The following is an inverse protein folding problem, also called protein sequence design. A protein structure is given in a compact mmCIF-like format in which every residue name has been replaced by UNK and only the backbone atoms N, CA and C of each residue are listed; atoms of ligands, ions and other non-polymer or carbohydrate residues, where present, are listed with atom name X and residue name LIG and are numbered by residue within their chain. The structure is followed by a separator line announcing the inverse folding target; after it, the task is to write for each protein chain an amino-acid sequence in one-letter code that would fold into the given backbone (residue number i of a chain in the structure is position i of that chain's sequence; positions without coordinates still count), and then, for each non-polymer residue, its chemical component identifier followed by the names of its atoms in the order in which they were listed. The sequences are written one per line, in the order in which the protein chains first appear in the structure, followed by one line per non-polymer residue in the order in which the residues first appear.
data_IF_808793847855
#
_entry.id   IF_808793847855
#
_cell.length_a   1.000
_cell.length_b   1.000
_cell.length_c   1.000
_cell.angle_alpha   90.00
_cell.angle_beta   90.00
_cell.angle_gamma   90.00
#
_symmetry.space_group_name_H-M   'P 1'
#
loop_
_entity.id
_entity.type
_entity.pdbx_description
1 polymer ?
#
# COMPACT_ATOMS: atom_id res chain seq x y z
N UNK A 1 -6.35 -12.58 -13.09
CA UNK A 1 -5.64 -11.96 -12.32
C UNK A 1 -5.38 -10.58 -13.27
N UNK A 2 -6.20 -10.43 -14.04
CA UNK A 2 -5.76 -9.36 -15.04
C UNK A 2 -6.04 -8.09 -14.58
N UNK A 3 -6.96 -7.75 -13.64
CA UNK A 3 -8.19 -6.32 -14.29
C UNK A 3 -7.71 -5.19 -12.87
N UNK A 4 -7.20 -5.54 -11.48
CA UNK A 4 -6.56 -4.91 -10.29
C UNK A 4 -5.33 -3.69 -10.72
N UNK A 5 -4.38 -4.44 -10.90
CA UNK A 5 -3.67 -3.92 -11.54
C UNK A 5 -3.83 -2.44 -12.30
N UNK A 6 -4.65 -2.43 -13.17
CA UNK A 6 -4.92 -1.58 -13.87
C UNK A 6 -5.34 -0.54 -13.32
N UNK A 7 -5.77 -0.29 -12.36
CA UNK A 7 -7.25 1.04 -11.52
C UNK A 7 -6.17 1.45 -10.61
N UNK A 8 -5.14 1.29 -9.97
CA UNK A 8 -4.22 2.25 -9.24
C UNK A 8 -3.28 2.43 -10.20
N UNK A 9 -2.39 1.48 -10.87
CA UNK A 9 -1.27 2.52 -12.30
C UNK A 9 -1.58 3.59 -12.49
N UNK A 10 -3.28 3.45 -13.22
CA UNK A 10 -4.13 5.16 -14.23
C UNK A 10 -3.63 5.83 -13.24
N UNK A 11 -4.05 6.22 -12.28
CA UNK A 11 -3.94 7.02 -11.19
C UNK A 11 -2.74 7.76 -11.46
N UNK A 12 -1.46 7.24 -11.30
CA UNK A 12 -0.35 8.03 -11.23
C UNK A 12 0.67 8.35 -12.27
N UNK A 13 -0.27 7.42 -13.97
CA UNK A 13 0.60 7.70 -14.85
C UNK A 13 1.60 6.46 -15.26
N UNK A 14 1.72 5.55 -14.38
CA UNK A 14 2.29 4.39 -14.65
C UNK A 14 1.67 3.65 -15.62
N UNK A 15 2.47 3.34 -16.53
CA UNK A 15 1.80 2.13 -17.91
C UNK A 15 2.09 1.11 -17.27
N UNK A 16 1.38 0.02 -17.82
CA UNK A 16 1.61 -1.49 -17.63
C UNK A 16 2.69 -2.07 -17.98
N UNK A 17 3.74 -1.38 -19.04
CA UNK A 17 4.41 -1.69 -19.92
C UNK A 17 5.65 -0.94 -18.84
N UNK A 18 5.18 -0.75 -17.73
CA UNK A 18 6.39 0.43 -17.35
C UNK A 18 6.72 -0.29 -15.77
N UNK A 19 5.90 -1.28 -15.17
CA UNK A 19 5.57 -2.28 -13.90
C UNK A 19 5.92 -3.85 -14.37
N UNK A 20 5.53 -3.87 -15.62
CA UNK A 20 5.91 -5.15 -16.08
C UNK A 20 6.67 -5.28 -17.59
N UNK A 21 7.77 -5.02 -17.39
CA UNK A 21 8.81 -4.03 -18.50
C UNK A 21 9.43 -5.83 -18.21
N UNK A 22 9.34 -7.10 -18.54
CA UNK A 22 9.84 -8.35 -18.62
C UNK A 22 11.51 -8.01 -19.58
N UNK A 23 11.58 -6.90 -19.53
CA UNK A 23 12.60 -7.32 -20.84
C UNK A 23 13.04 -7.59 -21.62
N UNK A 24 11.99 -7.26 -23.15
CA UNK A 24 12.23 -7.79 -24.61
C UNK A 24 13.55 -7.71 -24.86
N UNK A 25 14.64 -7.34 -24.29
CA UNK A 25 15.86 -6.85 -24.76
C UNK A 25 16.73 -7.99 -24.50
N UNK A 26 17.06 -9.00 -25.29
CA UNK A 26 18.24 -9.79 -25.60
C UNK A 26 17.81 -10.87 -24.22
N UNK A 27 17.26 -12.46 -24.34
CA UNK A 27 17.91 -13.34 -24.26
C UNK A 27 18.56 -13.80 -23.03
N UNK A 28 17.33 -13.45 -22.22
CA UNK A 28 18.11 -14.31 -20.17
C UNK A 28 17.49 -14.81 -19.90
N UNK A 29 18.12 -15.94 -20.16
CA UNK A 29 18.25 -17.41 -19.19
C UNK A 29 17.23 -16.93 -17.28
N UNK A 30 16.18 -17.86 -17.64
CA UNK A 30 15.89 -17.90 -16.24
C UNK A 30 16.21 -18.88 -15.43
N UNK A 31 17.24 -18.75 -14.55
CA UNK A 31 17.60 -20.05 -13.81
C UNK A 31 16.59 -19.89 -13.14
N UNK A 32 15.95 -21.24 -12.75
CA UNK A 32 14.97 -21.70 -11.71
C UNK A 32 15.38 -22.80 -10.65
N UNK A 33 14.83 -21.94 -9.34
CA UNK A 33 15.04 -23.23 -7.98
C UNK A 33 14.46 -23.11 -7.27
N UNK A 34 14.35 -24.66 -6.70
CA UNK A 34 12.73 -25.00 -5.90
C UNK A 34 13.03 -25.57 -4.79
N UNK A 35 12.85 -25.35 -3.77
CA UNK A 35 12.42 -25.77 -2.39
C UNK A 35 12.04 -26.65 -2.00
N UNK A 36 11.95 -27.13 -0.65
CA UNK A 36 11.48 -28.14 -0.56
C UNK A 36 9.88 -28.13 0.50
N UNK A 37 9.68 -28.87 1.68
CA UNK A 37 8.32 -28.51 2.08
C UNK A 37 9.02 -28.40 3.76
N UNK A 38 9.93 -27.88 4.02
CA UNK A 38 11.00 -27.79 5.54
C UNK A 38 12.00 -26.43 4.94
N UNK A 39 12.23 -25.67 5.74
CA UNK A 39 13.21 -24.55 5.85
C UNK A 39 14.55 -24.74 4.97
N UNK A 40 14.21 -23.42 4.03
CA UNK A 40 15.22 -23.65 2.46
C UNK A 40 16.39 -22.45 2.48
N UNK A 41 17.24 -22.54 2.08
CA UNK A 41 18.01 -21.33 1.78
C UNK A 41 18.46 -21.31 0.41
N UNK A 42 17.56 -20.20 -0.56
CA UNK A 42 17.93 -20.28 -2.24
C UNK A 42 18.54 -19.27 -2.55
N UNK A 43 19.44 -18.90 -3.78
CA UNK A 43 20.49 -17.78 -3.78
C UNK A 43 20.30 -18.02 -5.94
N UNK A 44 19.62 -16.89 -6.15
CA UNK A 44 19.54 -16.36 -7.54
C UNK A 44 20.96 -16.20 -8.06
N UNK A 45 21.36 -15.49 -7.88
CA UNK A 45 23.18 -15.05 -8.09
C UNK A 45 22.91 -13.84 -9.26
N UNK A 46 23.98 -13.63 -10.47
CA UNK A 46 23.51 -12.63 -11.24
C UNK A 46 22.04 -13.07 -12.75
N UNK A 47 21.79 -12.10 -12.72
CA UNK A 47 20.75 -12.70 -13.62
C UNK A 47 19.44 -12.86 -13.55
N UNK A 48 18.18 -12.69 -14.21
CA UNK A 48 17.41 -13.04 -13.60
C UNK A 48 17.06 -14.71 -13.46
N UNK A 49 16.43 -14.77 -12.02
CA UNK A 49 15.76 -16.29 -11.68
C UNK A 49 14.19 -15.83 -10.82
N UNK A 50 14.27 -17.43 -10.49
CA UNK A 50 12.74 -17.70 -10.13
C UNK A 50 12.84 -18.71 -9.16
N UNK A 51 12.90 -18.47 -7.90
CA UNK A 51 12.66 -18.84 -6.93
C UNK A 51 11.90 -19.18 -5.99
N UNK A 52 11.62 -20.13 -5.49
CA UNK A 52 10.62 -21.07 -4.56
C UNK A 52 10.48 -21.89 -3.76
N UNK A 53 10.32 -20.90 -2.89
CA UNK A 53 10.12 -22.13 -1.13
C UNK A 53 9.48 -22.94 -0.66
N UNK A 54 8.53 -22.77 -1.24
CA UNK A 54 6.95 -24.00 -1.60
C UNK A 54 6.63 -23.54 0.56
N UNK A 55 6.96 -24.95 1.22
CA UNK A 55 6.34 -24.86 2.64
C UNK A 55 7.87 -24.33 3.50
N UNK A 56 7.91 -24.23 5.15
CA UNK A 56 8.77 -23.82 5.60
C UNK A 56 9.12 -22.62 5.90
N UNK A 57 10.27 -22.35 6.77
CA UNK A 57 10.60 -20.67 6.76
C UNK A 57 12.04 -20.31 6.18
N UNK A 58 11.58 -20.08 5.08
CA UNK A 58 12.80 -20.28 4.12
C UNK A 58 12.98 -18.67 4.27
N UNK A 59 14.64 -18.86 3.35
CA UNK A 59 15.28 -17.67 2.94
C UNK A 59 15.40 -17.55 1.42
N UNK A 60 15.06 -16.63 0.91
CA UNK A 60 15.34 -16.06 -0.67
C UNK A 60 15.86 -14.92 -0.96
N UNK A 61 17.03 -15.22 -1.53
CA UNK A 61 18.41 -13.59 -2.29
C UNK A 61 18.12 -13.63 -3.74
N UNK A 62 16.92 -13.04 -3.97
CA UNK A 62 17.39 -12.71 -5.52
C UNK A 62 18.75 -12.30 -6.19
N UNK A 63 19.11 -11.32 -6.11
CA UNK A 63 20.94 -11.13 -5.70
C UNK A 63 21.01 -9.69 -6.77
N UNK A 64 21.07 -10.19 -8.18
CA UNK A 64 21.52 -9.36 -9.27
C UNK A 64 20.56 -9.35 -10.36
N UNK A 65 19.84 -8.88 -11.12
CA UNK A 65 18.83 -9.42 -12.28
C UNK A 65 17.49 -8.81 -11.87
N UNK A 66 16.47 -8.80 -12.65
CA UNK A 66 15.09 -8.81 -12.25
C UNK A 66 14.07 -10.14 -12.02
N UNK A 67 14.32 -10.74 -10.74
CA UNK A 67 14.22 -11.50 -10.16
C UNK A 67 12.45 -11.73 -9.85
N UNK A 68 12.02 -13.46 -9.67
CA UNK A 68 10.83 -13.64 -9.12
C UNK A 68 11.31 -14.22 -7.70
N UNK A 69 10.50 -14.14 -6.92
CA UNK A 69 10.49 -15.15 -5.15
C UNK A 69 9.38 -14.95 -4.87
N UNK A 70 8.80 -16.49 -4.77
CA UNK A 70 7.71 -16.91 -3.98
C UNK A 70 8.29 -17.59 -2.81
N UNK A 71 7.95 -17.34 -1.31
CA UNK A 71 8.00 -17.72 -0.26
C UNK A 71 7.02 -19.00 -0.15
N UNK A 72 5.99 -18.50 0.23
CA UNK A 72 4.86 -20.19 0.27
C UNK A 72 4.05 -20.00 1.47
N UNK A 73 4.38 -20.89 2.05
CA UNK A 73 3.65 -21.68 3.70
C UNK A 73 4.79 -21.07 4.42
N UNK A 74 4.55 -20.53 5.99
CA UNK A 74 5.53 -20.40 6.18
C UNK A 74 6.48 -18.52 6.66
N UNK A 75 6.68 -18.76 7.97
CA UNK A 75 7.28 -17.48 7.63
C UNK A 75 8.72 -17.09 7.04
N UNK A 76 8.56 -16.55 6.20
CA UNK A 76 9.94 -16.50 4.94
C UNK A 76 10.36 -15.13 5.25
N UNK A 77 11.75 -14.93 4.58
CA UNK A 77 12.57 -13.87 4.19
C UNK A 77 13.01 -13.92 2.87
N UNK A 78 12.44 -12.77 2.13
CA UNK A 78 12.49 -12.62 0.59
C UNK A 78 13.38 -11.39 0.61
N UNK A 79 14.46 -11.72 -0.53
CA UNK A 79 14.88 -10.12 -0.47
C UNK A 79 15.11 -10.71 -2.14
N UNK A 80 15.31 -8.85 -3.01
CA UNK A 80 15.26 -9.01 -4.36
C UNK A 80 16.34 -8.62 -4.70
N UNK A 81 17.37 -7.58 -3.99
CA UNK A 81 18.50 -6.96 -4.16
C UNK A 81 18.86 -6.00 -5.37
N UNK A 82 18.87 -6.51 -6.59
CA UNK A 82 19.37 -4.80 -7.57
C UNK A 82 18.64 -5.76 -8.36
N UNK A 83 17.46 -4.44 -9.48
CA UNK A 83 16.96 -4.88 -10.56
C UNK A 83 15.90 -4.87 -10.11
N UNK A 84 14.72 -4.83 -11.18
CA UNK A 84 13.23 -4.64 -10.94
C UNK A 84 12.47 -6.49 -10.74
N UNK A 85 12.70 -6.14 -9.12
CA UNK A 85 12.30 -7.64 -8.82
C UNK A 85 10.62 -8.02 -8.41
N UNK A 86 9.73 -9.07 -8.41
CA UNK A 86 8.84 -9.55 -7.66
C UNK A 86 9.02 -10.39 -6.56
N UNK A 87 8.43 -9.76 -5.51
CA UNK A 87 8.03 -10.56 -4.19
C UNK A 87 6.49 -11.13 -3.82
N UNK A 88 6.81 -12.56 -3.43
CA UNK A 88 5.46 -13.32 -2.86
C UNK A 88 5.52 -13.83 -1.85
N UNK A 89 5.38 -12.67 -0.67
CA UNK A 89 5.76 -14.47 0.34
C UNK A 89 4.71 -14.78 1.19
N UNK A 90 2.90 -14.74 0.55
CA UNK A 90 1.69 -15.55 0.89
C UNK A 90 0.88 -16.27 1.67
N UNK A 91 1.80 -17.02 2.94
CA UNK A 91 0.94 -16.59 4.13
C UNK A 91 2.44 -17.19 4.97
N UNK A 92 2.76 -16.37 6.25
CA UNK A 92 2.98 -16.82 7.21
C UNK A 92 3.20 -15.30 7.92
N UNK A 93 4.20 -15.37 8.88
CA UNK A 93 4.79 -13.55 9.34
C UNK A 93 5.66 -13.30 8.59
N UNK A 94 5.73 -12.73 7.42
CA UNK A 94 6.94 -12.94 6.55
C UNK A 94 7.50 -11.38 6.34
N UNK A 95 8.71 -11.08 5.89
CA UNK A 95 9.62 -10.04 5.72
C UNK A 95 10.34 -10.14 4.21
N UNK A 96 9.73 -8.93 3.73
CA UNK A 96 10.15 -8.68 1.93
C UNK A 96 11.36 -7.41 2.24
N UNK A 97 12.33 -7.56 1.35
CA UNK A 97 13.30 -6.33 0.95
C UNK A 97 13.02 -5.78 -0.55
N UNK A 98 12.46 -5.19 -0.90
CA UNK A 98 13.11 -5.24 -2.74
C UNK A 98 14.61 -4.64 -3.09
N UNK A 99 15.29 -3.87 -2.68
CA UNK A 99 16.49 -3.40 -2.81
C UNK A 99 16.54 -2.45 -3.75
N UNK A 100 17.48 -2.17 -4.67
CA UNK A 100 17.66 -1.49 -5.36
C UNK A 100 16.87 -1.75 -7.10
N UNK A 101 15.44 -0.78 -7.14
CA UNK A 101 15.07 -1.14 -8.28
C UNK A 101 13.38 -0.58 -8.10
N UNK A 102 12.69 -1.21 -9.11
CA UNK A 102 10.92 -0.79 -9.11
C UNK A 102 10.52 -1.67 -8.79
N UNK A 103 10.36 -2.02 -7.30
CA UNK A 103 9.85 -3.33 -6.80
C UNK A 103 8.33 -4.24 -6.60
N UNK A 104 8.09 -4.65 -7.18
CA UNK A 104 6.56 -5.73 -6.38
C UNK A 104 6.37 -6.28 -5.28
N UNK A 105 5.97 -5.85 -3.63
CA UNK A 105 6.22 -6.52 -2.97
C UNK A 105 4.56 -7.35 -2.49
N UNK A 106 4.35 -8.37 -2.25
CA UNK A 106 3.12 -8.75 -1.76
C UNK A 106 3.54 -9.76 -0.30
N UNK A 107 2.81 -9.17 0.46
CA UNK A 107 2.62 -10.32 1.82
C UNK A 107 2.41 -11.13 2.11
N UNK A 108 0.49 -10.55 1.93
CA UNK A 108 -0.65 -12.39 1.56
C UNK A 108 -1.19 -12.30 3.22
N UNK A 109 -0.76 -13.24 3.73
CA UNK A 109 -1.68 -13.58 4.79
C UNK A 109 -0.74 -13.52 6.12
N UNK A 110 -1.23 -12.54 7.04
CA UNK A 110 0.27 -12.93 8.48
C UNK A 110 0.03 -11.58 8.64
N UNK A 111 0.97 -11.43 9.65
CA UNK A 111 1.46 -9.47 10.06
C UNK A 111 2.25 -9.67 9.36
N UNK A 112 2.65 -9.16 8.37
CA UNK A 112 3.94 -8.58 7.28
C UNK A 112 4.89 -7.87 7.32
N UNK A 113 6.37 -7.70 7.15
CA UNK A 113 7.14 -6.49 7.05
C UNK A 113 7.59 -6.16 5.70
N UNK A 114 7.28 -5.27 5.04
CA UNK A 114 7.68 -5.16 3.67
C UNK A 114 8.34 -4.00 3.48
N UNK A 115 9.50 -3.96 2.81
CA UNK A 115 10.40 -2.77 2.74
C UNK A 115 10.64 -2.36 0.91
N UNK A 116 10.41 -1.52 0.69
CA UNK A 116 10.67 -1.24 -0.95
C UNK A 116 12.22 -0.96 -1.17
N UNK A 117 12.54 0.13 -0.05
CA UNK A 117 13.96 0.63 -0.02
C UNK A 117 14.72 1.71 -1.08
N UNK A 118 14.94 1.20 -2.05
CA UNK A 118 14.97 2.26 -3.29
C UNK A 118 14.60 2.03 -4.56
N UNK A 119 13.93 2.41 -4.74
CA UNK A 119 13.23 2.79 -6.25
C UNK A 119 11.79 3.14 -6.00
N UNK A 120 10.78 3.82 -7.10
CA UNK A 120 9.56 3.65 -6.74
C UNK A 120 8.85 2.63 -7.11
N UNK A 121 8.86 2.10 -5.39
CA UNK A 121 7.85 0.76 -5.38
C UNK A 121 6.39 0.83 -5.19
N UNK A 122 5.78 -0.37 -5.36
CA UNK A 122 4.63 -1.39 -5.07
C UNK A 122 4.40 -1.88 -4.20
N UNK A 123 4.03 -1.87 -2.58
CA UNK A 123 3.63 -2.62 -1.63
C UNK A 123 2.56 -2.79 -1.18
N UNK A 124 2.21 -4.14 -1.25
CA UNK A 124 0.95 -4.50 -0.49
C UNK A 124 0.72 -5.51 0.42
N UNK A 125 0.57 -4.82 1.85
CA UNK A 125 0.68 -5.59 2.96
C UNK A 125 -0.73 -7.41 2.95
N UNK A 126 -1.49 -7.04 2.62
CA UNK A 126 -2.45 -8.01 2.36
C UNK A 126 -3.74 -8.63 3.31
N UNK A 127 -3.75 -9.30 4.25
CA UNK A 127 -4.22 -9.30 5.32
C UNK A 127 -3.36 -9.78 6.49
N UNK A 128 -4.05 -9.35 7.95
CA UNK A 128 -3.24 -9.55 9.27
C UNK A 128 -2.59 -7.83 9.06
N UNK A 129 -2.28 -7.75 10.09
CA UNK A 129 -1.72 -5.99 10.87
C UNK A 129 -0.39 -5.81 9.95
N UNK A 130 0.33 -5.37 8.99
CA UNK A 130 1.24 -5.50 8.42
C UNK A 130 1.87 -3.79 8.33
N UNK A 131 3.59 -4.14 8.20
CA UNK A 131 4.20 -3.02 8.18
C UNK A 131 5.16 -2.18 6.75
N UNK A 132 4.66 -1.80 6.11
CA UNK A 132 4.61 -1.20 5.18
C UNK A 132 5.79 -0.20 4.59
N UNK A 133 7.14 -0.22 4.54
CA UNK A 133 7.96 0.84 3.87
C UNK A 133 8.32 1.06 2.83
N UNK A 134 8.07 1.96 2.38
CA UNK A 134 8.21 2.44 0.51
C UNK A 134 9.95 2.71 0.39
N UNK A 135 10.67 3.91 0.93
CA UNK A 135 11.88 3.82 1.58
C UNK A 135 12.00 4.99 0.64
N UNK A 136 12.82 4.83 -0.38
CA UNK A 136 13.29 5.96 -1.17
C UNK A 136 12.99 6.22 -2.88
N UNK A 137 11.65 7.02 -3.10
CA UNK A 137 11.56 7.12 -4.45
C UNK A 137 10.08 7.56 -4.00
N UNK A 138 8.65 7.31 -5.43
CA UNK A 138 8.00 7.42 -5.38
C UNK A 138 7.04 6.25 -5.18
N UNK A 139 6.01 5.89 -4.06
CA UNK A 139 6.16 4.83 -3.92
C UNK A 139 4.53 4.56 -3.89
N UNK A 140 3.81 3.12 -4.10
CA UNK A 140 2.39 3.17 -3.61
C UNK A 140 2.30 2.02 -2.49
N UNK A 141 1.94 2.55 -1.96
CA UNK A 141 1.65 1.55 -0.57
C UNK A 141 0.05 1.01 -0.33
N UNK A 142 -0.78 -0.28 -0.10
CA UNK A 142 -1.87 -0.47 0.16
C UNK A 142 -1.52 -1.81 1.24
N UNK A 143 -2.08 -0.77 2.23
CA UNK A 143 -2.59 -2.39 3.53
C UNK A 143 -3.55 -3.43 3.17
N UNK A 144 -4.35 -2.75 2.34
CA UNK A 144 -5.43 -3.89 2.08
C UNK A 144 -5.48 -4.58 0.40
N UNK A 145 -5.82 -6.11 0.08
CA UNK A 145 -6.94 -6.31 -0.74
C UNK A 145 -7.85 -7.62 -0.15
N UNK A 146 -8.80 -7.26 0.56
CA UNK A 146 -9.31 -8.13 0.64
C UNK A 146 -10.40 -8.52 -0.59
N UNK A 147 -9.75 -9.43 -1.85
CA UNK A 147 -10.23 -9.44 -3.05
C UNK A 147 -11.87 -10.39 -3.07
N UNK A 148 -12.51 -10.70 -1.82
CA UNK A 148 -13.47 -11.44 -1.61
C UNK A 148 -14.32 -10.13 -1.58
N UNK A 149 -14.35 -9.07 -2.26
CA UNK A 149 -15.58 -7.98 -2.17
C UNK A 149 -15.29 -7.00 -3.63
N UNK A 150 -15.27 -7.61 -4.62
CA UNK A 150 -15.44 -6.56 -5.88
C UNK A 150 -16.20 -5.65 -6.12
N UNK A 151 -17.53 -5.16 -5.15
CA UNK A 151 -18.57 -4.58 -5.40
C UNK A 151 -18.84 -3.31 -4.57
N UNK A 152 -18.05 -3.07 -3.45
CA UNK A 152 -18.05 -2.14 -2.96
C UNK A 152 -16.84 -0.51 -2.83
N UNK A 153 -17.08 0.46 -3.59
CA UNK A 153 -15.64 1.62 -2.86
C UNK A 153 -15.33 1.30 -1.50
N UNK A 154 -14.35 1.27 -1.76
CA UNK A 154 -13.30 1.11 -0.53
C UNK A 154 -13.58 0.79 1.05
N UNK A 155 -14.02 -0.26 0.91
CA UNK A 155 -15.36 -0.66 2.02
C UNK A 155 -14.79 -0.63 3.18
N UNK A 156 -14.05 0.37 3.90
CA UNK A 156 -12.89 0.34 5.17
C UNK A 156 -13.53 -0.18 6.44
N UNK A 157 -14.63 -1.12 6.59
CA UNK A 157 -15.43 -1.31 7.18
C UNK A 157 -15.86 -3.24 7.69
N UNK A 158 -14.71 -3.59 6.44
CA UNK A 158 -14.40 -4.74 6.52
C UNK A 158 -13.39 -5.92 7.49
N UNK A 159 -11.89 -4.88 7.75
CA UNK A 159 -10.79 -5.72 7.93
C UNK A 159 -10.59 -4.97 9.51
N UNK A 160 -10.01 -4.96 10.18
CA UNK A 160 -9.47 -4.78 11.58
C UNK A 160 -8.58 -5.05 11.70
N UNK A 161 -7.29 -5.26 10.51
CA UNK A 161 -6.08 -4.78 10.33
C UNK A 161 -5.64 -3.92 10.18
N UNK A 162 -4.90 -3.16 11.49
CA UNK A 162 -4.28 -1.90 11.79
C UNK A 162 -2.98 -2.07 11.10
N UNK A 163 -2.67 -1.69 9.97
CA UNK A 163 -1.41 -1.62 9.30
C UNK A 163 -0.50 -0.31 9.46
N UNK A 164 0.73 -0.31 9.72
CA UNK A 164 1.13 1.00 9.40
C UNK A 164 2.40 0.91 7.97
N UNK A 165 1.84 2.39 7.56
CA UNK A 165 2.44 2.53 6.11
C UNK A 165 3.24 4.08 6.42
N UNK A 166 4.58 3.98 5.92
CA UNK A 166 5.85 4.57 5.77
C UNK A 166 6.05 4.91 4.58
N UNK A 167 5.71 5.83 3.49
CA UNK A 167 5.98 6.11 2.36
C UNK A 167 7.50 7.00 2.52
N UNK A 168 8.01 7.59 3.24
CA UNK A 168 9.73 7.80 3.45
C UNK A 168 9.94 9.26 2.26
N UNK A 169 10.97 8.85 1.52
CA UNK A 169 11.67 9.60 0.73
C UNK A 169 10.96 10.15 -0.93
N UNK A 170 10.01 10.99 -1.27
CA UNK A 170 9.53 11.24 -2.29
C UNK A 170 8.07 11.33 -1.86
N UNK A 171 7.37 11.58 -3.55
CA UNK A 171 6.06 11.66 -3.70
C UNK A 171 5.20 10.27 -3.50
N UNK A 172 4.68 9.88 -2.47
CA UNK A 172 4.16 8.85 -2.10
C UNK A 172 2.66 8.49 -2.60
N UNK A 173 2.19 7.91 -2.41
CA UNK A 173 0.85 7.12 -2.40
C UNK A 173 -0.17 6.30 -1.17
N UNK A 174 -0.73 6.61 -0.19
CA UNK A 174 -0.93 5.52 0.57
C UNK A 174 -2.25 5.47 0.47
N UNK A 175 -2.88 3.77 0.51
CA UNK A 175 -4.22 3.82 0.63
C UNK A 175 -4.35 3.31 1.56
N UNK A 176 -5.64 3.79 2.80
CA UNK A 176 -5.65 3.50 4.04
C UNK A 176 -7.20 3.11 4.34
N UNK A 177 -7.25 1.79 5.16
CA UNK A 177 -8.10 1.45 5.28
C UNK A 177 -8.60 1.99 6.90
N UNK A 178 -8.84 0.84 7.91
CA UNK A 178 -9.76 1.20 9.54
C UNK A 178 -8.62 0.66 10.09
N UNK A 179 -8.03 1.71 11.23
CA UNK A 179 -7.41 1.16 11.63
C UNK A 179 -5.49 1.68 11.65
N UNK A 180 -5.46 2.02 10.53
CA UNK A 180 -4.22 2.30 9.86
C UNK A 180 -3.71 3.97 10.62
N UNK A 181 -2.21 3.44 10.54
CA UNK A 181 -1.69 5.01 10.91
C UNK A 181 -0.33 5.09 9.89
N UNK A 182 -0.56 5.71 9.13
CA UNK A 182 0.42 6.60 7.86
C UNK A 182 0.89 7.41 8.37
N UNK A 183 2.59 7.34 7.72
CA UNK A 183 3.60 8.69 7.41
C UNK A 183 4.11 8.73 6.27
N UNK A 184 3.53 9.87 5.77
CA UNK A 184 3.96 10.21 4.26
C UNK A 184 5.72 10.16 4.04
N UNK A 185 6.28 11.10 5.21
CA UNK A 185 7.27 11.24 5.47
C UNK A 185 7.76 12.61 4.55
N UNK A 186 8.83 12.61 3.39
CA UNK A 186 9.23 13.86 2.91
C UNK A 186 8.49 13.98 1.64
N UNK A 187 8.72 15.30 1.27
CA UNK A 187 8.05 16.07 -0.06
C UNK A 187 6.42 15.62 0.02
N UNK A 188 5.72 15.58 -0.93
CA UNK A 188 4.50 15.78 -0.85
C UNK A 188 3.70 14.18 -1.39
N UNK A 189 3.19 14.11 -0.45
CA UNK A 189 2.41 12.63 -0.19
C UNK A 189 0.79 12.68 -0.14
N UNK A 190 0.34 11.58 -0.95
CA UNK A 190 -1.41 11.49 -1.20
C UNK A 190 -1.50 10.50 -0.46
N UNK A 191 -2.49 10.71 0.50
CA UNK A 191 -3.58 9.83 1.25
C UNK A 191 -4.64 9.49 1.04
N UNK A 192 -4.83 8.38 0.59
CA UNK A 192 -6.70 7.66 -0.06
C UNK A 192 -7.31 6.79 0.88
N UNK A 193 -8.43 7.63 1.04
CA UNK A 193 -9.17 6.55 2.21
C UNK A 193 -10.68 6.76 1.95
N UNK A 194 -11.17 5.83 2.25
CA UNK A 194 -12.76 5.30 2.17
C UNK A 194 -13.81 5.92 2.84
N UNK A 195 -15.23 6.11 3.72
CA UNK A 195 -15.64 6.22 4.33
C UNK A 195 -15.96 5.17 5.61
N UNK A 196 -16.05 5.85 6.17
CA UNK A 196 -15.73 4.90 7.59
C UNK A 196 -17.22 4.34 8.40
N UNK A 197 -17.45 3.39 8.71
CA UNK A 197 -19.19 2.86 9.57
C UNK A 197 -19.12 3.38 11.07
N UNK A 198 -19.98 3.82 11.61
CA UNK A 198 -19.45 4.24 13.27
C UNK A 198 -19.66 3.14 13.84
N UNK A 199 -18.43 3.29 14.45
CA UNK A 199 -17.87 2.63 15.35
C UNK A 199 -16.18 1.92 14.79
N UNK A 200 -16.18 1.76 13.83
CA UNK A 200 -14.73 1.53 13.59
C UNK A 200 -13.77 2.64 13.90
N UNK A 201 -12.38 2.02 13.88
CA UNK A 201 -11.38 2.90 14.51
C UNK A 201 -10.57 3.22 12.97
N UNK A 202 -10.70 5.23 13.02
CA UNK A 202 -10.49 5.75 11.92
C UNK A 202 -8.79 5.85 12.00
N UNK A 203 -7.93 6.22 10.38
CA UNK A 203 -6.71 6.15 10.16
C UNK A 203 -6.65 7.12 11.02
N UNK A 204 -5.19 7.15 11.21
CA UNK A 204 -4.38 8.30 11.70
C UNK A 204 -3.23 8.85 10.81
N UNK A 205 -3.05 9.76 10.71
CA UNK A 205 -1.95 10.55 9.57
C UNK A 205 -0.90 11.04 10.89
N UNK A 206 -0.09 11.02 10.67
CA UNK A 206 1.42 11.32 11.73
C UNK A 206 1.91 12.66 11.35
N UNK A 207 1.91 12.62 9.83
CA UNK A 207 2.80 13.60 9.97
C UNK A 207 2.56 15.07 8.65
N UNK A 208 0.99 14.65 8.41
CA UNK A 208 0.22 15.65 7.37
C UNK A 208 0.69 17.20 7.46
N UNK A 209 1.51 17.67 6.25
CA UNK A 209 1.93 19.24 5.55
C UNK A 209 0.74 19.64 4.93
N UNK A 210 0.03 20.68 5.83
CA UNK A 210 -0.94 21.34 4.67
C UNK A 210 -0.54 22.31 3.55
N UNK A 211 -1.06 21.60 2.51
CA UNK A 211 -0.20 22.91 1.12
C UNK A 211 1.27 22.13 0.32
N UNK A 212 1.47 21.13 1.13
CA UNK A 212 1.75 20.47 0.46
C UNK A 212 1.25 18.63 0.58
N UNK A 213 0.32 18.43 1.16
CA UNK A 213 0.42 16.77 0.95
C UNK A 213 -1.10 16.97 0.62
N UNK A 214 -1.59 15.39 0.40
CA UNK A 214 -2.82 15.70 -0.09
C UNK A 214 -3.66 14.36 0.44
N UNK A 215 -5.13 15.49 1.14
CA UNK A 215 -6.23 13.78 1.48
C UNK A 215 -7.50 13.69 0.51
N UNK A 216 -7.19 12.42 0.09
CA UNK A 216 -8.88 12.28 -0.65
C UNK A 216 -9.11 11.28 0.01
N UNK A 217 -10.59 11.67 0.08
CA UNK A 217 -11.93 10.78 0.32
C UNK A 217 -12.57 9.92 -0.66
N UNK A 218 -12.97 8.56 -0.98
CA UNK A 218 -13.53 8.20 -2.34
C UNK A 218 -14.63 7.91 -1.41
N UNK A 219 -15.85 8.54 -2.03
CA UNK A 219 -17.03 9.22 -1.51
C UNK A 219 -18.09 8.15 -2.69
N UNK A 220 -18.75 7.06 -2.41
CA UNK A 220 -19.77 6.88 -3.52
C UNK A 220 -20.97 7.71 -4.00
N UNK A 221 -21.06 7.63 -5.26
CA UNK A 221 -21.56 8.82 -6.29
C UNK A 221 -22.94 9.33 -5.84
N UNK A 222 -23.47 8.53 -5.03
CA UNK A 222 -25.38 9.16 -4.66
C UNK A 222 -25.31 9.46 -3.10
N UNK A 223 -24.06 9.89 -2.42
CA UNK A 223 -24.09 10.26 -1.13
C UNK A 223 -23.94 11.54 -0.98
N UNK A 224 -24.54 12.05 0.28
CA UNK A 224 -24.32 13.75 0.45
C UNK A 224 -23.02 13.00 2.20
N UNK A 225 -21.94 13.74 1.93
CA UNK A 225 -21.17 12.99 3.14
C UNK A 225 -21.21 14.47 3.42
N UNK A 226 -20.93 13.91 5.39
CA UNK A 226 -20.61 14.44 6.48
C UNK A 226 -19.52 13.98 6.59
N UNK A 227 -17.88 14.92 6.11
CA UNK A 227 -16.63 14.14 7.01
C UNK A 227 -16.40 15.06 8.43
N UNK A 228 -16.38 14.63 9.50
CA UNK A 228 -16.11 14.86 10.45
C UNK A 228 -14.14 15.27 10.26
N UNK A 229 -13.30 16.03 10.84
CA UNK A 229 -12.03 15.81 10.71
C UNK A 229 -11.19 16.38 11.72
N UNK A 230 -10.85 15.49 13.10
CA UNK A 230 -10.24 15.71 14.01
C UNK A 230 -8.80 15.71 13.92
N UNK A 231 -7.99 17.02 13.96
CA UNK A 231 -6.24 17.36 13.30
C UNK A 231 -6.17 18.26 15.15
N UNK A 232 -5.14 17.44 15.07
CA UNK A 232 -4.35 18.55 16.29
C UNK A 232 -3.32 19.36 15.72
N UNK A 233 -3.00 19.06 14.30
CA UNK A 233 -2.43 20.07 13.32
C UNK A 233 -3.75 20.76 13.10
N UNK A 234 -3.54 22.12 12.88
CA UNK A 234 -4.42 23.15 12.43
C UNK A 234 -4.07 22.91 11.29
N UNK A 235 -5.51 21.92 10.71
CA UNK A 235 -6.20 22.02 8.80
C UNK A 235 -5.55 21.69 7.70
N UNK A 236 -5.83 20.75 7.25
CA UNK A 236 -6.13 19.80 6.13
C UNK A 236 -6.97 20.00 4.95
N UNK A 237 -6.38 20.31 3.91
CA UNK A 237 -7.92 20.01 2.53
C UNK A 237 -8.21 19.28 1.94
N UNK A 238 -9.66 18.95 2.12
CA UNK A 238 -10.26 17.54 1.89
C UNK A 238 -11.03 18.05 0.63
N UNK A 239 -11.14 16.98 -0.18
CA UNK A 239 -11.86 16.98 -1.34
C UNK A 239 -12.43 16.50 -1.41
N UNK A 240 -13.94 15.79 -2.00
CA UNK A 240 -15.18 15.47 -2.83
C UNK A 240 -15.51 15.24 -4.12
N UNK A 241 -15.63 14.57 -4.25
CA UNK A 241 -15.86 14.40 -6.23
C UNK A 241 -15.79 15.68 -6.82
N UNK A 242 -14.21 16.16 -6.75
CA UNK A 242 -13.95 17.30 -7.53
C UNK A 242 -14.36 18.85 -6.55
N UNK A 243 -15.12 18.91 -5.56
CA UNK A 243 -15.01 19.97 -5.13
C UNK A 243 -14.45 19.66 -3.32
N UNK A 244 -14.03 21.04 -3.19
CA UNK A 244 -12.89 21.06 -2.16
C UNK A 244 -14.29 21.51 -0.68
N UNK A 245 -14.63 20.25 -0.18
CA UNK A 245 -15.34 20.02 1.18
C UNK A 245 -14.63 20.69 2.68
N UNK A 246 -13.14 20.76 2.66
CA UNK A 246 -12.83 21.59 3.84
C UNK A 246 -11.74 21.78 2.90
N UNK A 247 -11.52 23.68 3.54
CA UNK A 247 -9.90 24.12 3.48
C UNK A 247 -9.82 23.90 4.91
N UNK A 248 -8.27 23.90 5.19
CA UNK A 248 -8.43 23.91 6.43
C UNK A 248 -6.84 24.35 6.32
N UNK A 249 -6.44 25.49 6.48
CA UNK A 249 -5.52 26.75 6.91
C UNK A 249 -4.63 26.70 8.00
N UNK A 250 -3.72 25.89 8.26
CA UNK A 250 -2.51 25.82 9.32
C UNK A 250 -1.10 25.07 9.74
N UNK A 251 -0.81 24.82 10.43
CA UNK A 251 0.86 23.79 10.48
C UNK A 251 0.66 22.41 10.95
N UNK A 252 1.81 21.98 10.42
CA UNK A 252 1.81 20.89 9.85
C UNK A 252 1.93 19.62 11.51
N UNK A 253 1.41 18.22 11.43
CA UNK A 253 1.29 17.60 12.58
C UNK A 253 0.19 16.33 12.21
N UNK A 254 -0.12 15.87 13.40
CA UNK A 254 -1.13 14.55 13.24
C UNK A 254 -2.37 15.33 12.94
N UNK A 255 -3.28 14.42 12.27
CA UNK A 255 -4.50 14.30 11.09
C UNK A 255 -5.27 13.12 11.41
N UNK A 256 -6.13 13.08 12.66
CA UNK A 256 -7.15 11.89 13.21
C UNK A 256 -8.25 12.20 12.09
N UNK A 257 -8.90 11.07 11.31
CA UNK A 257 -10.18 11.49 10.99
C UNK A 257 -11.29 10.84 11.97
N UNK A 258 -12.07 11.33 11.68
CA UNK A 258 -13.39 11.24 13.27
C UNK A 258 -14.35 11.26 12.44
N UNK A 259 -15.53 10.32 12.53
CA UNK A 259 -16.75 10.32 12.01
C UNK A 259 -17.48 10.92 10.41
N UNK A 260 -16.71 10.30 9.90
CA UNK A 260 -16.73 10.10 8.00
C UNK A 260 -18.01 9.44 7.89
N UNK A 261 -19.51 10.20 7.70
CA UNK A 261 -20.33 9.41 7.66
C UNK A 261 -20.80 10.01 6.11
N UNK A 262 -22.04 8.77 5.58
CA UNK A 262 -22.39 9.23 4.28
C UNK A 262 -23.83 9.71 5.17
N UNK A 263 -24.58 10.73 5.02
CA UNK A 263 -25.84 11.12 5.09
C UNK A 263 -26.62 11.03 4.18
N UNK A 264 -27.13 10.11 4.28
CA UNK A 264 -28.33 9.99 2.87
C UNK A 264 -29.25 11.23 3.57
N UNK A 265 -30.23 11.33 1.69
CA UNK A 265 -31.04 13.10 1.59
C UNK A 265 -31.79 13.45 2.48
N UNK A 266 -32.16 12.78 4.02
CA UNK A 266 -33.13 13.56 4.41
C UNK A 266 -32.89 13.58 6.01
N UNK A 267 -32.68 15.11 5.69
CA UNK A 267 -32.64 16.05 6.94
C UNK A 267 -31.78 16.56 7.39
N UNK A 268 -30.93 17.31 6.38
CA UNK A 268 -30.23 18.57 6.92
C UNK A 268 -30.97 20.02 7.04
N UNK A 269 -31.82 20.03 8.02
CA UNK A 269 -32.47 21.28 8.80
C UNK A 269 -32.14 21.00 9.90
N UNK A 270 -31.13 22.35 10.36
CA UNK A 270 -31.01 22.80 11.67
C UNK A 270 -29.71 22.02 12.34
N UNK A 271 -28.60 22.90 11.76
CA UNK A 271 -27.45 23.05 13.20
C UNK A 271 -26.83 24.23 12.39
N UNK A 272 -27.65 25.27 12.33
CA UNK A 272 -27.02 26.59 12.45
C UNK A 272 -28.17 27.43 13.86
N UNK A 273 -27.55 27.77 15.20
CA UNK A 273 -28.04 28.52 15.92
C UNK A 273 -26.46 29.26 16.75
#
# INVERSE_FOLDING_TARGET
MELLVLLGLVAVGVTLSSLVDFGSDEEETITRTDGTEGDDTLTGGDGRDLLLGAAGADILDGGAGNDQLEGGIGDDLLRGGAGDDVLLAARGEDTLFGGDGVDLLYGGVGDDSLSGDAGDDLLEGGRGADTLNGGAGSDLLWGILDSSRVDDVIDATDIVDADRLEGGAGSDLLFLGSGDVANGGADRDAFLTGVYVDGSAPPVIEDFVPGEDILAIQVPTAATVSVAITADAGAAVVSANGQVVARLDGAAGTVTLADIRVVENEAIQSIVA
#
